data_IF_591932182472
#
_entry.id   IF_591932182472
#
_cell.length_a   1.000
_cell.length_b   1.000
_cell.length_c   1.000
_cell.angle_alpha   90.00
_cell.angle_beta   90.00
_cell.angle_gamma   90.00
#
_symmetry.space_group_name_H-M   'P 1'
#
loop_
_entity.id
_entity.type
_entity.pdbx_description
1 polymer ?
#
# COMPACT_ATOMS: atom_id res chain seq x y z
N UNK A 1 7.01 -5.63 24.41
CA UNK A 1 6.64 -5.16 23.31
C UNK A 1 7.11 -5.27 22.12
N UNK A 2 6.23 -6.07 20.93
CA UNK A 2 6.98 -6.20 19.72
C UNK A 2 7.01 -4.93 19.39
N UNK A 3 7.69 -4.48 19.00
CA UNK A 3 8.01 -3.31 17.85
C UNK A 3 7.36 -3.43 16.67
N UNK A 4 7.13 -2.48 16.11
CA UNK A 4 6.61 -2.01 14.69
C UNK A 4 7.32 -2.76 13.74
N UNK A 5 8.49 -2.76 14.10
CA UNK A 5 9.29 -3.02 12.73
C UNK A 5 9.46 -4.93 12.78
N UNK A 6 8.94 -5.44 14.12
CA UNK A 6 8.41 -6.35 14.38
C UNK A 6 7.72 -6.96 13.52
N UNK A 7 6.17 -6.40 13.83
CA UNK A 7 5.18 -6.55 13.03
C UNK A 7 4.82 -6.52 11.33
N UNK A 8 5.66 -5.85 11.65
CA UNK A 8 5.91 -5.60 9.55
C UNK A 8 6.98 -7.15 8.94
N UNK A 9 7.35 -7.55 9.61
CA UNK A 9 8.50 -8.94 9.46
C UNK A 9 7.41 -9.82 9.70
N UNK A 10 6.53 -9.92 10.90
CA UNK A 10 5.75 -10.79 11.38
C UNK A 10 4.60 -11.26 10.13
N UNK A 11 4.16 -10.32 9.73
CA UNK A 11 3.21 -9.49 8.79
C UNK A 11 3.70 -9.97 7.27
N UNK A 12 4.45 -9.66 6.80
CA UNK A 12 5.53 -10.42 6.24
C UNK A 12 5.89 -11.62 5.55
N UNK A 13 5.93 -12.25 6.66
CA UNK A 13 6.58 -13.36 7.15
C UNK A 13 5.47 -14.42 6.71
N UNK A 14 4.29 -14.00 7.21
CA UNK A 14 3.06 -14.46 7.36
C UNK A 14 2.21 -14.26 6.16
N UNK A 15 2.23 -13.48 4.93
CA UNK A 15 2.03 -13.57 3.56
C UNK A 15 2.79 -14.46 2.83
N UNK A 16 4.00 -14.38 2.67
CA UNK A 16 5.20 -15.36 2.68
C UNK A 16 4.59 -16.65 2.85
N UNK A 17 4.09 -17.19 3.85
CA UNK A 17 3.68 -18.34 4.21
C UNK A 17 2.65 -18.79 3.73
N UNK A 18 1.28 -17.82 2.97
CA UNK A 18 0.40 -17.95 2.34
C UNK A 18 -0.63 -17.82 3.70
N UNK A 19 -0.29 -17.04 4.57
CA UNK A 19 -1.36 -17.14 5.32
C UNK A 19 -1.78 -15.22 5.32
N UNK A 20 -2.83 -15.34 4.38
CA UNK A 20 -2.73 -13.94 3.97
C UNK A 20 -4.01 -13.19 5.17
N UNK A 21 -4.95 -13.71 5.27
CA UNK A 21 -5.79 -13.15 6.91
C UNK A 21 -4.84 -12.99 7.67
N UNK A 22 -4.27 -13.81 8.32
CA UNK A 22 -3.54 -13.59 9.66
C UNK A 22 -2.89 -12.78 9.56
N UNK A 23 -1.48 -12.41 8.43
CA UNK A 23 -0.74 -11.18 7.74
C UNK A 23 -1.68 -9.52 7.75
N UNK A 24 -3.08 -9.68 7.66
CA UNK A 24 -4.13 -8.83 7.31
C UNK A 24 -4.42 -8.38 8.80
N UNK A 25 -5.05 -9.34 9.58
CA UNK A 25 -4.93 -9.22 10.57
C UNK A 25 -4.52 -8.97 12.03
N UNK A 26 -2.75 -9.21 11.87
CA UNK A 26 -2.06 -8.71 12.69
C UNK A 26 -2.15 -7.44 12.10
N UNK A 27 -1.99 -6.85 11.21
CA UNK A 27 -1.66 -5.22 10.42
C UNK A 27 -2.38 -4.36 10.99
N UNK A 28 -3.92 -5.02 10.95
CA UNK A 28 -5.17 -4.32 11.45
C UNK A 28 -5.25 -3.80 12.66
N UNK A 29 -5.28 -5.11 13.56
CA UNK A 29 -4.79 -4.55 15.05
C UNK A 29 -4.26 -3.87 15.55
N UNK A 30 -2.72 -4.14 14.78
CA UNK A 30 -1.48 -3.23 15.24
C UNK A 30 -2.21 -1.83 14.92
N UNK A 31 -2.33 -1.49 13.97
CA UNK A 31 -3.14 0.00 12.86
C UNK A 31 -4.37 0.66 13.51
N UNK A 32 -4.55 -0.57 14.21
CA UNK A 32 -5.71 0.27 15.38
C UNK A 32 -5.28 1.18 16.79
N UNK A 33 -4.13 0.51 16.97
CA UNK A 33 -3.15 1.20 17.92
C UNK A 33 -2.19 2.39 17.83
N UNK A 34 -1.83 2.38 16.46
CA UNK A 34 -0.87 2.78 15.96
C UNK A 34 -1.00 3.50 13.87
N UNK A 35 -1.95 4.00 14.01
CA UNK A 35 -2.54 4.92 13.34
C UNK A 35 -1.66 5.78 11.78
N UNK A 36 -0.90 5.92 12.93
CA UNK A 36 -0.18 6.71 12.14
C UNK A 36 1.11 6.29 11.29
N UNK A 37 1.06 4.69 11.48
CA UNK A 37 2.11 3.91 10.89
C UNK A 37 1.86 3.89 9.37
N UNK A 38 2.17 4.55 8.58
CA UNK A 38 2.49 4.46 7.03
C UNK A 38 2.85 3.20 6.52
N UNK A 39 4.23 2.89 6.65
CA UNK A 39 4.55 1.55 6.42
C UNK A 39 3.49 0.29 6.74
N UNK A 40 2.97 0.56 7.61
CA UNK A 40 1.82 -0.47 7.91
C UNK A 40 0.62 -0.89 7.02
N UNK A 41 0.42 0.24 6.84
CA UNK A 41 -0.40 0.97 5.75
C UNK A 41 -0.38 0.38 4.18
N UNK A 42 0.88 0.34 4.19
CA UNK A 42 1.44 0.29 2.69
C UNK A 42 1.51 -0.96 2.55
N UNK A 43 2.44 -2.37 3.82
CA UNK A 43 2.27 -3.54 3.49
C UNK A 43 0.69 -3.98 2.98
N UNK A 44 -0.15 -3.37 4.33
CA UNK A 44 -1.57 -4.05 4.17
C UNK A 44 -2.14 -4.06 2.99
N UNK A 45 -2.30 -2.68 2.34
CA UNK A 45 -2.92 -1.90 0.85
C UNK A 45 -2.15 -2.87 0.06
N UNK A 46 -0.79 -3.48 -0.18
CA UNK A 46 -0.12 -4.35 -1.40
C UNK A 46 -0.21 -5.89 -0.69
N UNK A 47 -0.84 -6.09 0.23
CA UNK A 47 -1.80 -7.24 0.55
C UNK A 47 -3.11 -7.31 -0.37
N UNK A 48 -3.76 -6.54 0.38
CA UNK A 48 -5.40 -6.25 -0.57
C UNK A 48 -4.86 -7.04 -1.60
N UNK A 49 -4.34 -5.77 -2.40
CA UNK A 49 -4.40 -5.57 -3.74
C UNK A 49 -3.50 -7.08 -4.66
N UNK A 50 -3.32 -8.01 -3.68
CA UNK A 50 -3.36 -9.02 -4.65
C UNK A 50 -4.02 -9.92 -4.06
N UNK A 51 -4.70 -9.99 -3.02
CA UNK A 51 -6.12 -10.94 -3.27
C UNK A 51 -7.08 -10.57 -3.52
N UNK A 52 -6.70 -9.38 -4.37
CA UNK A 52 -7.80 -8.79 -5.67
C UNK A 52 -9.14 -8.07 -4.69
N UNK A 53 -8.43 -7.31 -3.84
CA UNK A 53 -9.19 -6.25 -2.88
C UNK A 53 -8.84 -5.21 -3.02
N UNK A 54 -8.96 -4.21 -4.38
CA UNK A 54 -8.65 -2.89 -4.79
C UNK A 54 -9.12 -1.60 -4.60
N UNK A 55 -10.36 -2.22 -3.89
CA UNK A 55 -11.09 -1.03 -3.08
C UNK A 55 -10.41 -0.82 -2.03
N UNK A 56 -9.90 -2.13 -0.67
CA UNK A 56 -9.81 -1.98 0.19
C UNK A 56 -8.06 -1.59 0.57
N UNK A 57 -7.14 -2.12 -1.00
CA UNK A 57 -5.88 -1.43 -1.37
C UNK A 57 -5.52 -0.25 -1.62
N UNK A 58 -6.81 0.48 -2.00
CA UNK A 58 -6.49 1.27 -2.58
C UNK A 58 -6.57 3.05 -1.00
N UNK A 59 -7.64 2.42 -0.51
CA UNK A 59 -7.98 3.54 0.94
C UNK A 59 -6.99 2.93 1.98
N UNK A 60 -5.99 2.03 1.87
CA UNK A 60 -4.74 1.70 2.51
C UNK A 60 -3.60 2.10 1.97
N UNK A 61 -3.70 2.17 0.64
CA UNK A 61 -2.30 2.81 0.20
C UNK A 61 -2.50 4.76 0.21
N UNK A 62 -3.47 4.61 -0.22
CA UNK A 62 -3.94 6.47 -0.21
C UNK A 62 -3.26 6.84 1.75
N UNK A 63 -4.02 6.35 2.57
CA UNK A 63 -3.52 6.48 3.94
C UNK A 63 -2.13 6.47 4.68
N UNK A 64 -1.42 5.71 3.51
CA UNK A 64 0.13 5.42 3.88
C UNK A 64 0.28 6.86 2.99
N UNK A 65 0.60 6.75 1.72
CA UNK A 65 0.93 7.83 1.44
C UNK A 65 0.39 9.77 2.00
N UNK A 66 -0.62 9.67 2.43
CA UNK A 66 -1.00 11.03 3.35
C UNK A 66 -0.12 10.62 4.78
N UNK A 67 0.40 9.56 4.99
CA UNK A 67 0.70 9.25 6.45
C UNK A 67 2.80 9.77 6.19
N UNK A 68 2.95 8.99 5.24
CA UNK A 68 4.74 9.12 4.49
C UNK A 68 4.93 8.58 3.13
N UNK A 69 5.67 9.06 2.64
CA UNK A 69 6.46 9.30 0.87
C UNK A 69 6.24 7.69 0.54
N UNK A 70 5.10 6.75 0.11
CA UNK A 70 5.08 5.41 -0.28
C UNK A 70 6.20 4.97 -0.89
N UNK A 71 6.61 3.59 -0.67
CA UNK A 71 7.82 2.91 -1.55
C UNK A 71 7.52 2.83 -2.83
N UNK A 72 8.81 3.03 -3.60
CA UNK A 72 8.67 2.39 -4.52
C UNK A 72 7.77 1.21 -4.81
N UNK A 73 7.58 0.10 -4.37
CA UNK A 73 6.80 -0.74 -4.32
C UNK A 73 4.87 -0.22 -4.13
N UNK A 74 4.98 0.45 -2.79
CA UNK A 74 3.82 0.87 -2.39
C UNK A 74 2.68 1.85 -3.35
N UNK A 75 3.88 3.25 -4.25
CA UNK A 75 3.45 3.32 -5.44
C UNK A 75 3.20 2.45 -6.83
N UNK A 76 3.93 1.61 -6.86
CA UNK A 76 3.48 0.87 -8.13
C UNK A 76 2.32 -0.11 -7.64
N UNK A 77 1.52 -0.11 -6.19
CA UNK A 77 0.50 -0.83 -6.36
C UNK A 77 -0.63 0.15 -6.17
N UNK A 78 -0.43 1.55 -5.72
CA UNK A 78 -1.23 2.52 -5.72
C UNK A 78 -1.82 2.87 -7.29
N UNK A 79 -0.45 3.03 -8.35
CA UNK A 79 -0.91 2.79 -9.41
C UNK A 79 -1.49 1.49 -10.17
N UNK A 80 -1.76 0.55 -9.76
CA UNK A 80 -2.41 -0.56 -10.01
C UNK A 80 -3.49 -0.59 -9.14
N UNK A 81 -3.50 -0.28 -8.11
CA UNK A 81 -5.19 0.23 -7.40
C UNK A 81 -5.51 1.10 -8.64
N UNK A 82 -5.44 2.24 -9.05
CA UNK A 82 -5.97 2.89 -9.42
C UNK A 82 -6.45 2.25 -10.98
N UNK A 83 -5.40 1.63 -12.06
CA UNK A 83 -5.92 1.31 -12.98
C UNK A 83 -7.35 0.26 -12.91
N UNK A 84 -7.22 -0.36 -12.10
CA UNK A 84 -7.95 -1.89 -11.53
C UNK A 84 -9.42 -0.88 -11.35
N UNK A 85 -9.34 0.22 -10.64
CA UNK A 85 -10.42 1.43 -10.48
C UNK A 85 -10.90 2.23 -11.30
N UNK A 86 -9.86 2.52 -12.42
CA UNK A 86 -10.45 3.28 -13.80
C UNK A 86 -10.92 2.75 -14.99
N UNK A 87 -12.09 1.80 -14.11
CA UNK A 87 -13.19 1.65 -15.43
C UNK A 87 -13.98 3.29 -15.01
N UNK A 88 -13.76 3.55 -14.16
CA UNK A 88 -14.55 4.69 -14.15
C UNK A 88 -13.96 6.19 -13.74
N UNK A 89 -12.52 6.69 -13.29
CA UNK A 89 -12.80 8.40 -13.37
C UNK A 89 -11.03 8.74 -13.30
N UNK A 90 -10.95 8.93 -14.69
CA UNK A 90 -10.31 10.08 -15.34
C UNK A 90 -8.88 10.69 -14.99
N UNK A 91 -7.78 9.96 -15.46
CA UNK A 91 -6.86 10.98 -16.09
C UNK A 91 -6.59 12.13 -15.16
N UNK A 92 -5.18 11.39 -13.97
CA UNK A 92 -4.28 13.03 -14.10
C UNK A 92 -2.92 12.29 -14.01
N UNK A 93 -2.34 12.10 -15.13
CA UNK A 93 -1.15 11.61 -15.25
C UNK A 93 -0.67 13.68 -15.54
N UNK A 94 -0.65 13.99 -14.33
CA UNK A 94 0.90 14.87 -14.46
C UNK A 94 1.61 14.63 -14.42
N UNK A 95 2.08 13.57 -15.72
CA UNK A 95 3.44 13.64 -16.40
C UNK A 95 4.49 14.83 -16.22
N UNK A 96 4.69 15.37 -14.90
CA UNK A 96 5.97 16.46 -15.40
C UNK A 96 6.87 16.76 -14.51
N UNK A 97 8.10 17.04 -14.67
CA UNK A 97 8.68 17.87 -15.96
C UNK A 97 9.63 17.63 -16.71
N UNK A 98 9.63 17.89 -17.89
CA UNK A 98 10.92 18.41 -18.87
C UNK A 98 12.47 17.81 -18.58
N UNK A 99 11.95 16.93 -20.13
CA UNK A 99 12.96 16.52 -20.76
C UNK A 99 13.18 17.01 -21.76
N UNK A 100 13.08 18.39 -22.74
CA UNK A 100 13.74 19.06 -23.98
C UNK A 100 15.57 19.07 -24.06
N UNK A 101 15.52 17.56 -24.76
CA UNK A 101 16.74 17.75 -25.46
C UNK A 101 16.47 18.10 -27.01
N UNK A 102 16.39 19.14 -27.30
CA UNK A 102 16.69 20.06 -28.42
C UNK A 102 17.37 19.85 -29.00
N UNK A 103 17.89 19.01 -30.27
CA UNK A 103 18.84 19.14 -31.21
C UNK A 103 19.10 20.60 -31.78
#
# INVERSE_FOLDING_TARGET
>A
METLAEVFQNAQQLYRDGFITGSVDLLQTTLQDFPEHGELWELLGVIYLVEGNTGLALESLERANSLFPLSFGGKLALDECYRRGESTVTMHLDTSPGYSISQ
#
